data_IF_684916126834
#
_entry.id   IF_684916126834
#
_cell.length_a   1.000
_cell.length_b   1.000
_cell.length_c   1.000
_cell.angle_alpha   90.00
_cell.angle_beta   90.00
_cell.angle_gamma   90.00
#
_symmetry.space_group_name_H-M   'P 1'
#
loop_
_entity.id
_entity.type
_entity.pdbx_description
1 polymer ?
#
# COMPACT_ATOMS: atom_id res chain seq x y z
N UNK A 1 -3.92 20.45 -46.95
CA UNK A 1 -3.09 21.05 -46.08
C UNK A 1 -4.01 21.13 -44.54
N UNK A 2 -3.60 20.16 -43.92
CA UNK A 2 -4.30 20.06 -42.47
C UNK A 2 -3.51 20.95 -41.71
N UNK A 3 -3.98 22.36 -41.14
CA UNK A 3 -3.56 23.28 -40.39
C UNK A 3 -3.53 22.61 -38.97
N UNK A 4 -2.32 22.77 -38.57
CA UNK A 4 -1.71 22.14 -37.31
C UNK A 4 -2.33 23.63 -36.40
N UNK A 5 -2.82 23.31 -34.51
CA UNK A 5 -2.97 23.82 -33.72
C UNK A 5 -1.92 25.15 -33.54
N UNK A 6 -0.37 24.85 -33.95
CA UNK A 6 -0.01 25.59 -33.63
C UNK A 6 0.31 26.60 -35.24
N UNK A 7 -0.55 26.69 -36.13
CA UNK A 7 -0.66 27.50 -37.25
C UNK A 7 -1.86 28.40 -36.98
N UNK A 8 -2.74 28.14 -35.72
CA UNK A 8 -3.31 29.00 -35.26
C UNK A 8 -2.70 30.51 -34.84
N UNK A 9 -2.88 31.72 -34.91
CA UNK A 9 -2.64 33.00 -34.17
C UNK A 9 -2.65 32.75 -32.56
N UNK A 10 -1.85 33.37 -32.10
CA UNK A 10 -1.39 33.28 -30.70
C UNK A 10 -2.25 33.44 -29.80
N UNK A 11 -2.71 34.78 -30.40
CA UNK A 11 -4.23 35.37 -29.50
C UNK A 11 -5.37 33.85 -29.69
N UNK A 12 -5.73 33.62 -30.97
CA UNK A 12 -6.74 32.34 -30.65
C UNK A 12 -6.41 31.20 -30.03
N UNK A 13 -4.98 30.59 -30.24
CA UNK A 13 -3.92 29.74 -29.25
C UNK A 13 -4.68 30.02 -27.84
N UNK A 14 -4.41 31.48 -27.10
CA UNK A 14 -4.47 31.90 -25.75
C UNK A 14 -5.96 31.56 -25.28
N UNK A 15 -6.65 32.20 -25.97
CA UNK A 15 -8.25 32.51 -25.84
C UNK A 15 -8.69 30.32 -25.58
N UNK A 16 -8.36 29.90 -26.76
CA UNK A 16 -8.46 28.22 -26.68
C UNK A 16 -7.77 27.90 -25.17
N UNK A 17 -6.46 28.25 -25.00
CA UNK A 17 -5.79 27.60 -23.88
C UNK A 17 -6.66 28.22 -22.17
N UNK A 18 -7.31 29.48 -22.63
CA UNK A 18 -7.28 30.31 -21.04
C UNK A 18 -9.01 30.57 -21.50
N UNK A 19 -9.68 29.93 -21.74
CA UNK A 19 -11.27 30.29 -22.13
C UNK A 19 -11.60 28.81 -22.35
N UNK A 20 -11.42 27.92 -22.46
CA UNK A 20 -12.00 26.37 -22.80
C UNK A 20 -11.03 25.44 -21.96
N UNK A 21 -9.89 25.78 -21.60
CA UNK A 21 -8.76 24.51 -21.01
C UNK A 21 -9.01 24.49 -19.49
N UNK A 22 -9.87 25.12 -18.75
CA UNK A 22 -9.97 25.38 -17.33
C UNK A 22 -11.22 26.03 -16.71
N UNK A 23 -12.14 24.65 -16.62
CA UNK A 23 -12.95 25.80 -16.12
C UNK A 23 -12.64 26.32 -14.61
N UNK A 24 -13.20 27.27 -14.26
CA UNK A 24 -13.14 28.29 -12.28
C UNK A 24 -13.32 27.23 -11.61
N UNK A 25 -12.95 27.03 -10.68
CA UNK A 25 -13.59 26.78 -9.26
C UNK A 25 -14.78 27.73 -8.46
N UNK A 26 -15.85 27.69 -8.97
CA UNK A 26 -16.70 28.10 -8.47
C UNK A 26 -17.29 27.60 -6.73
N UNK A 27 -17.81 28.47 -6.17
CA UNK A 27 -18.55 28.52 -4.90
C UNK A 27 -20.34 28.80 -4.99
N UNK A 28 -20.94 27.30 -5.30
CA UNK A 28 -22.06 27.49 -5.00
C UNK A 28 -23.26 28.06 -3.55
N UNK A 29 -24.02 28.63 -4.07
CA UNK A 29 -24.64 29.58 -3.08
C UNK A 29 -25.00 28.63 -1.53
N UNK A 30 -24.68 27.54 -1.85
CA UNK A 30 -24.69 26.80 -0.69
C UNK A 30 -23.92 25.89 -0.05
N UNK A 31 -22.51 26.97 -0.36
CA UNK A 31 -21.17 26.97 -0.29
C UNK A 31 -20.27 25.81 -0.23
N UNK A 32 -20.81 24.42 -1.62
CA UNK A 32 -20.04 23.57 -2.45
C UNK A 32 -19.51 23.78 -3.35
N UNK A 33 -18.13 23.52 -4.00
CA UNK A 33 -17.33 23.83 -4.53
C UNK A 33 -17.72 22.84 -5.34
N UNK A 34 -18.01 23.73 -6.98
CA UNK A 34 -17.30 22.82 -8.20
C UNK A 34 -16.63 23.43 -9.27
N UNK A 35 -16.01 22.50 -10.08
CA UNK A 35 -15.53 22.80 -11.32
C UNK A 35 -16.44 22.44 -12.52
N UNK A 36 -16.75 23.06 -13.45
CA UNK A 36 -17.67 22.60 -14.38
C UNK A 36 -16.66 21.47 -15.22
N UNK A 37 -17.42 20.49 -16.22
CA UNK A 37 -16.20 19.59 -16.96
C UNK A 37 -16.29 20.82 -17.77
N UNK A 38 -14.32 20.56 -18.37
CA UNK A 38 -14.53 21.36 -19.42
C UNK A 38 -15.00 20.80 -20.74
N UNK A 39 -15.27 21.81 -21.40
CA UNK A 39 -16.00 21.28 -22.72
C UNK A 39 -14.84 20.19 -24.07
N UNK A 40 -15.09 19.21 -23.39
CA UNK A 40 -14.04 18.25 -24.49
C UNK A 40 -14.10 18.09 -25.68
N UNK A 41 -15.61 18.30 -25.89
CA UNK A 41 -16.28 18.15 -27.68
C UNK A 41 -15.20 18.82 -28.45
N UNK A 42 -14.41 19.92 -28.64
CA UNK A 42 -13.93 20.24 -29.28
C UNK A 42 -12.27 19.85 -30.09
N UNK A 43 -11.92 18.87 -29.15
CA UNK A 43 -10.56 18.07 -29.20
C UNK A 43 -10.78 16.73 -30.40
N UNK A 44 -12.04 16.36 -30.10
CA UNK A 44 -12.62 15.40 -31.51
C UNK A 44 -12.75 15.34 -32.79
N UNK A 45 -12.49 16.30 -33.36
CA UNK A 45 -12.33 17.01 -34.86
C UNK A 45 -11.57 16.63 -35.68
N UNK A 46 -10.09 15.94 -35.03
CA UNK A 46 -8.86 15.77 -35.93
C UNK A 46 -8.13 15.15 -34.62
N UNK A 47 -7.56 13.86 -35.19
CA UNK A 47 -6.84 12.86 -34.42
C UNK A 47 -5.13 13.82 -34.20
N UNK A 48 -4.91 14.76 -35.00
CA UNK A 48 -3.53 15.47 -34.65
C UNK A 48 -3.80 16.88 -33.50
N UNK A 49 -5.04 17.30 -33.98
CA UNK A 49 -5.61 18.11 -32.71
C UNK A 49 -5.83 17.94 -31.51
N UNK A 50 -6.44 16.25 -31.76
CA UNK A 50 -7.10 15.58 -30.42
C UNK A 50 -5.98 15.43 -29.52
N UNK A 51 -3.94 14.79 -30.25
CA UNK A 51 -2.78 14.59 -29.53
C UNK A 51 -2.73 15.89 -28.93
N UNK A 52 -2.64 16.68 -29.54
CA UNK A 52 -1.55 18.22 -28.92
C UNK A 52 -2.96 18.85 -27.93
N UNK A 53 -4.38 19.17 -28.24
CA UNK A 53 -5.00 19.55 -27.28
C UNK A 53 -5.28 18.43 -26.42
N UNK A 54 -5.19 17.35 -26.26
CA UNK A 54 -5.13 16.64 -24.98
C UNK A 54 -3.91 16.85 -24.32
N UNK A 55 -2.59 16.67 -24.76
CA UNK A 55 -1.23 16.81 -24.38
C UNK A 55 -1.74 18.45 -23.16
N UNK A 56 -2.23 19.48 -24.10
CA UNK A 56 -2.19 21.04 -23.23
C UNK A 56 -2.87 20.94 -22.79
N UNK A 57 -3.98 19.87 -22.46
CA UNK A 57 -5.09 20.06 -21.17
C UNK A 57 -4.85 19.29 -20.39
N UNK A 58 -4.20 18.39 -20.44
CA UNK A 58 -3.94 17.26 -19.00
C UNK A 58 -2.14 17.99 -18.56
N UNK A 59 -1.74 18.68 -19.25
CA UNK A 59 -0.69 19.58 -19.08
C UNK A 59 -0.93 20.41 -18.19
N UNK A 60 -2.18 21.34 -18.09
CA UNK A 60 -2.12 23.17 -17.85
C UNK A 60 -2.87 22.34 -16.69
N UNK A 61 -3.84 21.36 -16.65
CA UNK A 61 -4.92 21.40 -15.51
C UNK A 61 -3.95 20.34 -14.86
N UNK A 62 -2.99 19.46 -14.71
CA UNK A 62 -2.34 18.81 -14.04
C UNK A 62 -3.51 17.36 -13.06
N UNK A 63 -4.26 16.71 -13.97
CA UNK A 63 -4.82 16.22 -13.10
C UNK A 63 -4.24 14.89 -12.41
N UNK A 64 -5.18 14.65 -11.30
CA UNK A 64 -4.35 14.27 -10.13
C UNK A 64 -6.05 13.01 -9.74
N UNK A 65 -4.92 11.36 -9.86
CA UNK A 65 -5.90 10.46 -9.57
C UNK A 65 -5.59 10.22 -7.91
N UNK A 66 -7.24 10.83 -7.33
CA UNK A 66 -7.23 10.26 -6.04
C UNK A 66 -8.21 8.89 -5.64
N UNK A 67 -6.99 7.57 -5.08
CA UNK A 67 -7.60 6.26 -5.42
C UNK A 67 -7.62 6.14 -4.02
N UNK A 68 -8.93 4.91 -3.27
CA UNK A 68 -8.82 4.52 -2.09
C UNK A 68 -9.05 3.38 -2.25
N UNK A 69 -8.40 2.09 -0.98
CA UNK A 69 -8.89 0.85 -0.94
C UNK A 69 -9.94 0.16 -0.06
N UNK A 70 -10.76 1.78 0.41
CA UNK A 70 -11.99 1.92 0.96
C UNK A 70 -13.42 3.13 0.53
N UNK A 71 -14.14 2.29 -0.16
CA UNK A 71 -15.36 3.13 -0.48
C UNK A 71 -15.99 4.40 0.58
N UNK A 72 -15.89 4.44 1.78
CA UNK A 72 -15.99 5.40 3.08
C UNK A 72 -15.07 6.06 2.96
N UNK A 73 -13.81 5.53 2.76
CA UNK A 73 -12.62 6.88 3.25
C UNK A 73 -13.42 8.61 2.61
N UNK A 74 -13.85 8.91 1.51
CA UNK A 74 -14.19 9.88 1.13
C UNK A 74 -15.75 10.34 1.13
N UNK A 75 -16.61 9.52 2.26
CA UNK A 75 -17.76 10.11 2.34
C UNK A 75 -18.03 11.87 2.46
N UNK A 76 -18.96 11.97 2.17
CA UNK A 76 -19.60 13.57 2.04
C UNK A 76 -18.66 14.37 2.24
N UNK A 77 -18.40 14.73 3.39
CA UNK A 77 -17.63 16.23 4.19
C UNK A 77 -16.04 16.19 2.81
N UNK A 78 -15.42 15.09 2.54
CA UNK A 78 -14.39 15.69 1.68
C UNK A 78 -15.10 16.00 -0.11
N UNK A 79 -16.25 15.23 -0.63
CA UNK A 79 -16.66 15.75 -1.78
C UNK A 79 -17.15 17.16 -1.99
N UNK A 80 -17.70 17.81 -0.78
CA UNK A 80 -18.25 18.95 -0.62
C UNK A 80 -17.58 19.99 -0.47
N UNK A 81 -16.11 19.79 0.05
CA UNK A 81 -14.99 20.79 0.55
C UNK A 81 -13.87 20.69 -0.87
N UNK A 82 -13.91 19.57 -1.66
CA UNK A 82 -13.09 19.26 -2.47
C UNK A 82 -13.81 19.22 -4.01
N UNK A 83 -13.46 20.45 -5.12
CA UNK A 83 -13.57 20.77 -6.01
C UNK A 83 -13.55 19.45 -6.96
N UNK A 84 -13.92 17.92 -6.95
CA UNK A 84 -13.66 17.45 -7.93
C UNK A 84 -14.03 17.59 -9.08
N UNK A 85 -13.04 17.39 -10.28
CA UNK A 85 -13.53 17.21 -11.65
C UNK A 85 -13.93 16.07 -12.08
N UNK A 86 -13.74 15.29 -12.11
CA UNK A 86 -14.25 14.05 -12.27
C UNK A 86 -14.45 12.40 -11.10
N UNK A 87 -15.97 12.27 -10.99
CA UNK A 87 -16.07 11.09 -10.27
C UNK A 87 -15.93 10.29 -11.29
N UNK A 88 -15.16 9.15 -10.82
CA UNK A 88 -14.41 7.78 -11.43
C UNK A 88 -16.08 6.82 -11.16
N UNK A 89 -16.35 6.15 -12.31
CA UNK A 89 -18.12 5.54 -12.77
C UNK A 89 -17.01 4.01 -13.33
N UNK A 90 -15.94 4.13 -13.95
CA UNK A 90 -15.40 2.87 -14.37
C UNK A 90 -13.57 2.93 -13.72
N UNK A 91 -13.35 1.81 -12.99
CA UNK A 91 -12.19 2.66 -12.80
C UNK A 91 -11.11 1.77 -13.67
N UNK A 92 -10.88 0.81 -14.34
CA UNK A 92 -10.57 0.17 -15.38
C UNK A 92 -10.54 0.73 -16.40
N UNK A 93 -10.76 2.08 -16.44
CA UNK A 93 -10.52 3.04 -17.81
C UNK A 93 -9.62 4.11 -17.23
N UNK A 94 -9.26 3.93 -15.65
CA UNK A 94 -8.18 5.26 -15.05
C UNK A 94 -6.82 4.64 -15.31
N UNK A 95 -7.17 3.07 -14.73
CA UNK A 95 -5.80 3.03 -14.25
C UNK A 95 -4.98 2.59 -15.80
N UNK A 96 -5.51 2.46 -16.89
CA UNK A 96 -4.40 2.40 -18.28
C UNK A 96 -4.26 3.46 -18.82
N UNK A 97 -4.32 4.77 -18.62
CA UNK A 97 -4.16 6.10 -18.85
C UNK A 97 -3.13 6.68 -18.39
N UNK A 98 -1.82 7.11 -19.34
CA UNK A 98 -0.58 7.51 -19.14
C UNK A 98 -0.61 8.97 -18.54
N UNK A 99 -1.58 9.66 -19.23
CA UNK A 99 -2.14 10.96 -19.03
C UNK A 99 -1.95 11.76 -17.76
N UNK A 100 -2.29 11.20 -16.66
CA UNK A 100 -2.09 11.83 -15.19
C UNK A 100 -0.93 12.40 -14.85
N UNK A 101 -0.76 13.28 -14.02
CA UNK A 101 0.07 13.71 -13.62
C UNK A 101 0.47 12.91 -12.21
N UNK A 102 0.08 12.67 -11.26
CA UNK A 102 0.04 12.03 -10.51
C UNK A 102 -1.18 10.83 -9.72
N UNK A 103 -1.21 10.23 -8.79
CA UNK A 103 -1.97 9.62 -8.01
C UNK A 103 -1.64 9.65 -6.90
N UNK A 104 -2.71 9.73 -5.92
CA UNK A 104 -2.50 9.95 -4.40
C UNK A 104 -3.67 8.80 -4.23
N UNK A 105 -2.72 7.62 -3.52
CA UNK A 105 -3.57 6.28 -2.68
C UNK A 105 -3.48 6.56 -1.54
N UNK A 106 -4.93 6.49 -1.23
CA UNK A 106 -5.24 6.22 0.36
C UNK A 106 -5.15 4.84 0.72
N UNK A 107 -4.49 4.32 1.97
CA UNK A 107 -4.89 2.72 2.15
C UNK A 107 -5.27 2.70 3.57
N UNK A 108 -6.22 2.46 4.02
CA UNK A 108 -7.36 1.95 5.08
C UNK A 108 -7.04 0.65 5.48
N UNK A 109 -7.51 0.36 7.01
CA UNK A 109 -7.80 -1.07 7.32
C UNK A 109 -9.36 -1.04 7.80
N UNK A 110 -10.07 -1.58 7.15
CA UNK A 110 -11.10 -1.97 7.37
C UNK A 110 -11.72 -3.44 7.27
N UNK A 111 -13.27 -4.05 7.31
CA UNK A 111 -13.21 -5.26 7.43
C UNK A 111 -13.09 -5.97 6.23
N UNK A 112 -13.56 -5.61 4.83
CA UNK A 112 -13.10 -5.89 3.74
C UNK A 112 -12.44 -5.08 2.45
N UNK A 113 -11.53 -5.56 2.38
CA UNK A 113 -10.32 -4.87 1.83
C UNK A 113 -9.77 -4.93 0.45
N UNK A 114 -9.40 -4.41 -0.45
CA UNK A 114 -8.67 -4.95 -1.58
C UNK A 114 -7.34 -4.49 -1.50
N UNK A 115 -6.48 -5.34 -1.96
CA UNK A 115 -4.73 -5.08 -1.74
C UNK A 115 -4.79 -4.14 -2.44
N UNK A 116 -5.46 -3.42 -3.62
CA UNK A 116 -4.87 -2.06 -4.33
C UNK A 116 -6.21 -1.03 -4.11
N UNK A 117 -5.97 -0.10 -4.07
CA UNK A 117 -6.96 1.26 -3.69
C UNK A 117 -7.78 0.93 -5.60
N UNK A 118 -8.70 1.62 -5.33
CA UNK A 118 -9.88 1.82 -6.51
C UNK A 118 -9.51 3.52 -6.71
N UNK A 119 -9.02 3.84 -8.10
CA UNK A 119 -9.43 5.27 -8.28
C UNK A 119 -11.25 5.76 -7.95
N UNK A 120 -11.54 6.86 -7.12
CA UNK A 120 -12.27 6.75 -6.76
C UNK A 120 -12.95 8.00 -7.64
N UNK A 121 -12.37 9.37 -7.52
CA UNK A 121 -12.47 10.38 -8.16
C UNK A 121 -10.47 11.51 -8.79
N UNK A 122 -10.90 12.10 -9.71
CA UNK A 122 -9.60 13.31 -10.17
C UNK A 122 -10.03 14.52 -9.68
N UNK A 123 -9.26 14.87 -9.11
CA UNK A 123 -9.07 16.46 -9.24
C UNK A 123 -7.46 17.23 -9.99
N UNK A 124 -7.75 18.27 -9.93
CA UNK A 124 -6.45 19.21 -10.41
C UNK A 124 -5.93 19.38 -9.72
N UNK A 125 -4.62 19.93 -9.68
CA UNK A 125 -3.72 20.17 -9.47
C UNK A 125 -3.90 21.83 -8.50
N UNK A 126 -5.28 22.58 -8.78
CA UNK A 126 -5.86 23.80 -8.11
C UNK A 126 -6.25 23.17 -6.94
N UNK A 127 -6.78 22.25 -7.18
CA UNK A 127 -7.98 21.88 -5.75
C UNK A 127 -7.28 21.10 -4.45
N UNK A 128 -6.16 21.02 -4.86
CA UNK A 128 -4.92 20.25 -3.58
C UNK A 128 -5.52 21.21 -2.13
N UNK A 129 -4.99 22.12 -2.48
CA UNK A 129 -4.80 22.70 -1.14
C UNK A 129 -6.30 22.78 -0.15
N UNK A 130 -7.73 22.84 -1.32
CA UNK A 130 -8.47 22.82 -0.79
C UNK A 130 -8.99 20.92 -0.45
N UNK A 131 -8.61 20.26 -0.82
CA UNK A 131 -8.44 18.92 -0.67
C UNK A 131 -7.62 18.81 0.77
N UNK A 132 -6.62 18.72 1.03
CA UNK A 132 -5.64 18.61 1.96
C UNK A 132 -5.97 19.56 3.79
N UNK A 133 -7.47 20.51 2.77
CA UNK A 133 -7.67 21.03 4.05
C UNK A 133 -8.91 20.06 4.65
N UNK A 134 -9.56 19.70 3.34
CA UNK A 134 -10.94 18.56 4.01
C UNK A 134 -10.65 17.24 4.63
N UNK A 135 -9.00 17.00 4.23
CA UNK A 135 -8.39 15.92 4.97
C UNK A 135 -7.98 15.87 6.02
N UNK A 136 -8.01 17.19 6.46
CA UNK A 136 -7.75 17.40 7.61
C UNK A 136 -8.33 17.00 9.15
N UNK A 137 -7.62 16.02 10.55
CA UNK A 137 -8.25 15.77 11.69
C UNK A 137 -8.94 14.40 10.88
N UNK A 138 -9.34 14.05 9.43
CA UNK A 138 -9.89 12.46 9.70
C UNK A 138 -8.80 11.45 9.77
N UNK A 139 -7.13 12.02 9.89
CA UNK A 139 -6.69 10.60 9.65
C UNK A 139 -5.43 10.80 11.21
N UNK A 140 -5.52 11.37 11.96
CA UNK A 140 -4.91 11.99 12.95
C UNK A 140 -4.93 10.77 13.65
N UNK A 141 -6.53 9.80 14.10
CA UNK A 141 -6.63 9.15 15.78
C UNK A 141 -7.47 8.23 15.01
N UNK A 142 -7.24 7.49 13.98
CA UNK A 142 -8.52 6.15 13.70
C UNK A 142 -7.37 5.06 13.62
N UNK A 143 -8.06 3.88 14.02
CA UNK A 143 -8.05 2.50 13.78
C UNK A 143 -7.97 2.27 12.28
N UNK A 144 -7.14 2.52 11.32
CA UNK A 144 -7.12 1.96 10.18
C UNK A 144 -7.50 3.20 9.17
N UNK A 145 -6.70 3.94 9.38
CA UNK A 145 -7.20 5.01 8.03
C UNK A 145 -5.93 6.30 8.10
N UNK A 146 -4.86 6.18 7.46
CA UNK A 146 -4.06 6.98 7.34
C UNK A 146 -2.41 6.63 6.64
N UNK A 147 -2.64 5.87 5.87
CA UNK A 147 -1.28 5.53 4.81
C UNK A 147 -1.86 6.43 3.36
N UNK A 148 -0.61 6.77 3.30
CA UNK A 148 -0.51 7.46 1.62
C UNK A 148 0.54 7.08 0.99
N UNK A 149 0.17 6.91 0.15
CA UNK A 149 1.22 6.56 -1.09
C UNK A 149 1.06 7.80 -2.08
N UNK A 150 1.80 8.79 -2.64
CA UNK A 150 1.69 9.77 -3.68
C UNK A 150 2.99 9.42 -4.63
N UNK A 151 2.28 8.93 -5.93
CA UNK A 151 3.23 8.74 -6.97
C UNK A 151 3.34 9.48 -8.02
N UNK A 152 4.26 9.95 -8.59
CA UNK A 152 4.23 11.28 -9.58
C UNK A 152 4.47 10.04 -11.13
N UNK A 153 3.74 9.97 -11.76
CA UNK A 153 3.79 9.44 -13.27
C UNK A 153 4.64 10.01 -14.13
N UNK A 154 3.51 11.38 -14.58
CA UNK A 154 4.15 12.14 -15.48
C UNK A 154 4.22 13.65 -15.43
N UNK A 155 5.16 14.42 -15.64
CA UNK A 155 5.57 15.43 -15.54
C UNK A 155 5.70 16.76 -16.68
N UNK A 156 5.12 15.58 -17.39
CA UNK A 156 5.10 16.15 -18.88
C UNK A 156 6.20 17.08 -19.13
N UNK A 157 6.08 18.33 -19.77
CA UNK A 157 7.13 19.28 -20.44
C UNK A 157 7.41 19.87 -19.43
N UNK A 158 7.42 19.79 -18.15
CA UNK A 158 7.69 20.86 -16.53
C UNK A 158 9.03 20.06 -16.45
N UNK A 159 9.62 20.94 -15.91
CA UNK A 159 10.88 21.23 -15.19
C UNK A 159 10.59 19.93 -13.58
N UNK A 160 11.59 19.23 -13.04
CA UNK A 160 11.05 18.70 -12.04
C UNK A 160 10.55 20.05 -10.54
N UNK A 161 11.64 20.81 -10.84
CA UNK A 161 11.44 21.69 -9.98
C UNK A 161 9.62 22.76 -9.78
N UNK A 162 9.50 22.88 -11.19
CA UNK A 162 8.26 23.64 -11.58
C UNK A 162 6.78 22.81 -11.13
N UNK A 163 7.29 21.62 -11.69
CA UNK A 163 6.00 20.40 -11.77
C UNK A 163 6.17 20.24 -10.09
N UNK A 164 7.19 20.17 -8.98
CA UNK A 164 6.47 19.90 -7.76
C UNK A 164 5.91 21.15 -7.11
N UNK A 165 6.47 22.56 -7.70
CA UNK A 165 5.81 23.88 -7.37
C UNK A 165 4.40 23.69 -7.31
N UNK A 166 4.03 23.43 -8.72
CA UNK A 166 2.86 23.56 -9.61
C UNK A 166 1.71 22.67 -8.34
N UNK A 167 2.30 21.05 -7.97
CA UNK A 167 1.31 20.08 -7.12
C UNK A 167 1.73 19.85 -5.44
N UNK A 168 2.94 19.99 -5.41
CA UNK A 168 3.30 19.80 -3.84
C UNK A 168 3.67 21.23 -3.31
N UNK A 169 3.82 22.22 -3.96
CA UNK A 169 3.53 23.15 -3.36
C UNK A 169 2.31 23.77 -3.43
N UNK A 170 1.31 23.94 -4.37
CA UNK A 170 -0.54 23.61 -4.10
C UNK A 170 -0.63 23.11 -2.86
N UNK A 171 -0.44 21.76 -2.86
CA UNK A 171 -0.50 20.72 -1.34
C UNK A 171 -0.54 21.54 -0.57
N UNK A 172 0.78 22.22 -0.01
CA UNK A 172 1.50 22.58 0.87
C UNK A 172 0.87 23.89 1.18
N UNK A 173 0.20 24.67 0.60
CA UNK A 173 -0.13 25.90 0.58
C UNK A 173 -1.66 26.01 1.12
N UNK A 174 -2.67 24.94 1.52
CA UNK A 174 -3.35 24.52 2.17
C UNK A 174 -3.50 25.65 3.79
N UNK A 175 -4.46 25.60 3.85
CA UNK A 175 -4.95 26.51 5.61
C UNK A 175 -4.20 25.61 6.37
N UNK A 176 -4.69 24.47 6.62
CA UNK A 176 -4.57 23.17 7.60
C UNK A 176 -4.36 22.02 6.30
N UNK A 177 -2.47 21.29 6.73
CA UNK A 177 -2.12 20.22 6.41
C UNK A 177 -2.74 18.88 7.27
N UNK A 178 -3.03 18.06 6.45
CA UNK A 178 -3.62 16.51 6.89
C UNK A 178 -2.28 15.82 7.53
N UNK A 179 -2.21 14.99 9.10
CA UNK A 179 -1.06 14.12 9.27
C UNK A 179 -1.82 13.01 9.19
N UNK A 180 -0.66 11.95 8.24
CA UNK A 180 -0.50 11.04 8.13
C UNK A 180 0.17 9.50 8.97
N UNK A 181 -0.19 8.54 9.29
CA UNK A 181 0.15 7.60 9.82
C UNK A 181 2.26 7.44 9.33
N UNK A 182 1.61 6.86 8.05
CA UNK A 182 2.65 7.02 7.32
C UNK A 182 2.44 7.71 5.79
N UNK A 183 3.43 8.76 5.44
CA UNK A 183 3.42 8.83 3.70
C UNK A 183 4.68 7.97 2.96
N UNK A 184 4.51 7.88 1.82
CA UNK A 184 5.45 7.46 0.84
C UNK A 184 5.54 8.22 -0.41
N UNK A 185 6.45 9.13 -0.96
CA UNK A 185 6.34 10.09 -2.06
C UNK A 185 7.19 9.48 -3.00
N UNK A 186 6.80 9.00 -4.17
CA UNK A 186 7.88 8.30 -5.47
C UNK A 186 7.50 9.15 -6.43
N UNK A 187 9.12 9.08 -7.15
CA UNK A 187 8.75 9.85 -8.91
C UNK A 187 9.59 10.88 -8.70
N UNK A 188 10.07 11.64 -9.86
CA UNK A 188 10.78 12.95 -10.26
C UNK A 188 10.58 13.94 -9.62
N UNK A 189 10.94 14.23 -8.61
CA UNK A 189 10.41 15.22 -7.63
C UNK A 189 11.74 16.42 -6.98
N UNK A 190 11.55 17.31 -6.49
CA UNK A 190 12.31 18.06 -6.04
C UNK A 190 12.62 17.89 -4.38
N UNK A 191 13.53 17.87 -4.04
CA UNK A 191 14.33 17.18 -2.60
C UNK A 191 13.16 18.01 -1.60
N UNK A 192 13.07 19.47 -2.08
CA UNK A 192 12.71 20.17 -0.73
C UNK A 192 11.02 20.73 -0.67
N UNK A 193 10.15 19.64 -1.50
CA UNK A 193 8.87 19.67 -1.45
C UNK A 193 8.97 18.33 -0.84
N UNK A 194 9.85 17.55 -1.00
CA UNK A 194 9.95 16.23 -0.30
C UNK A 194 10.20 16.49 1.29
N UNK A 195 10.93 17.12 1.54
CA UNK A 195 11.21 17.31 2.90
C UNK A 195 10.36 18.31 3.58
N UNK A 196 9.60 19.59 2.75
CA UNK A 196 8.20 20.01 3.70
C UNK A 196 7.10 19.09 3.40
N UNK A 197 6.68 17.95 3.00
CA UNK A 197 5.79 16.77 2.55
C UNK A 197 5.99 16.10 4.03
N UNK A 198 7.21 15.65 4.14
CA UNK A 198 7.45 14.57 5.29
C UNK A 198 7.32 15.18 6.69
N UNK A 199 7.62 16.52 6.54
CA UNK A 199 8.01 17.30 7.81
C UNK A 199 6.49 17.84 8.05
N UNK A 200 6.04 17.97 7.39
CA UNK A 200 4.42 18.82 7.80
C UNK A 200 3.45 17.85 7.99
N UNK A 201 3.62 16.82 7.03
CA UNK A 201 2.33 15.80 6.61
C UNK A 201 2.58 14.50 7.26
N UNK A 202 3.86 13.66 7.67
CA UNK A 202 3.71 12.88 8.39
C UNK A 202 3.44 12.60 9.92
N UNK A 203 2.79 11.80 10.91
CA UNK A 203 2.45 11.87 12.29
C UNK A 203 4.06 12.08 12.80
N UNK A 204 4.30 13.27 13.73
CA UNK A 204 5.49 13.10 14.43
C UNK A 204 5.38 12.59 15.93
N UNK A 205 3.92 12.09 16.16
CA UNK A 205 3.85 11.66 17.62
C UNK A 205 5.25 10.18 17.08
N UNK A 206 5.77 10.11 18.97
CA UNK A 206 6.69 9.24 19.17
C UNK A 206 6.07 7.37 19.13
N UNK A 207 5.02 7.23 19.20
CA UNK A 207 3.54 6.60 19.35
C UNK A 207 3.08 5.71 18.14
N UNK A 208 3.75 6.57 16.76
CA UNK A 208 3.03 6.26 15.60
C UNK A 208 2.95 4.92 14.63
N UNK A 209 4.55 4.94 14.61
CA UNK A 209 5.54 3.69 14.08
C UNK A 209 4.50 2.57 15.07
N UNK A 210 4.58 2.38 16.64
CA UNK A 210 3.74 1.41 17.47
C UNK A 210 2.43 0.78 17.29
N UNK A 211 1.66 2.27 17.06
CA UNK A 211 0.64 2.00 16.87
C UNK A 211 0.31 0.80 15.52
N UNK A 212 1.06 1.56 14.29
CA UNK A 212 1.08 0.69 13.13
C UNK A 212 1.67 -1.12 13.34
N UNK A 213 2.52 -0.77 13.97
CA UNK A 213 2.77 -2.50 13.72
C UNK A 213 2.17 -2.80 14.77
N UNK A 214 1.31 -2.26 16.20
CA UNK A 214 0.28 -3.28 16.91
C UNK A 214 -0.57 -3.57 15.70
N UNK A 215 -1.25 -2.78 15.22
CA UNK A 215 -2.39 -2.57 14.10
C UNK A 215 -1.99 -4.20 13.05
N UNK A 216 -0.87 -4.18 12.34
CA UNK A 216 -0.20 -4.70 11.33
C UNK A 216 -0.34 -6.26 12.35
N UNK A 217 0.04 -6.99 12.97
CA UNK A 217 -0.11 -7.89 13.93
C UNK A 217 -1.26 -8.14 14.35
N UNK A 218 -2.21 -7.11 14.99
CA UNK A 218 -3.82 -7.91 15.23
C UNK A 218 -4.18 -8.33 13.99
N UNK A 219 -4.02 -7.98 12.74
CA UNK A 219 -4.63 -8.17 11.51
C UNK A 219 -3.89 -9.39 10.63
N UNK A 220 -2.67 -10.11 10.87
CA UNK A 220 -1.99 -10.69 11.05
C UNK A 220 -2.64 -12.07 11.69
N UNK A 221 -2.97 -12.04 12.44
CA UNK A 221 -3.50 -12.54 14.19
C UNK A 221 -4.77 -13.41 13.79
N UNK A 222 -5.70 -12.44 13.46
CA UNK A 222 -6.94 -12.55 13.12
C UNK A 222 -7.06 -13.65 11.63
N UNK A 223 -6.65 -13.04 10.63
CA UNK A 223 -6.10 -14.10 9.50
C UNK A 223 -6.12 -15.52 9.96
N UNK A 224 -4.40 -15.64 10.66
CA UNK A 224 -3.92 -16.47 11.01
C UNK A 224 -5.05 -17.15 11.97
N UNK A 225 -6.13 -16.69 12.54
CA UNK A 225 -7.25 -17.36 13.23
C UNK A 225 -8.06 -17.88 12.74
N UNK A 226 -8.62 -17.24 11.30
CA UNK A 226 -9.68 -17.49 10.48
C UNK A 226 -9.10 -18.61 9.84
N UNK A 227 -7.99 -18.53 9.32
CA UNK A 227 -7.06 -19.93 8.46
C UNK A 227 -6.97 -21.02 9.61
N UNK A 228 -6.98 -21.13 10.98
CA UNK A 228 -7.15 -22.18 12.16
C UNK A 228 -8.23 -22.77 12.31
N UNK A 229 -9.64 -21.75 11.98
CA UNK A 229 -11.27 -22.61 11.86
C UNK A 229 -11.40 -22.63 10.80
N UNK A 230 -10.59 -22.75 9.61
CA UNK A 230 -11.51 -23.52 8.38
C UNK A 230 -12.22 -24.27 8.37
N UNK A 231 -12.06 -25.49 8.93
CA UNK A 231 -12.48 -26.64 9.03
C UNK A 231 -13.37 -26.90 10.45
N UNK A 232 -13.38 -25.71 11.27
CA UNK A 232 -14.25 -26.00 12.55
C UNK A 232 -15.85 -25.90 12.31
N UNK A 233 -17.04 -26.58 12.19
CA UNK A 233 -18.06 -26.15 12.47
C UNK A 233 -18.50 -24.49 13.66
N UNK A 234 -17.99 -24.65 14.39
CA UNK A 234 -18.20 -23.31 15.01
C UNK A 234 -17.45 -21.95 14.57
N UNK A 235 -16.64 -22.05 13.73
CA UNK A 235 -16.04 -21.53 12.72
C UNK A 235 -16.48 -20.49 11.70
N UNK A 236 -18.09 -20.57 12.07
CA UNK A 236 -18.78 -19.76 10.95
C UNK A 236 -18.52 -18.58 11.13
N UNK A 237 -18.81 -18.17 12.62
CA UNK A 237 -18.61 -16.46 12.71
C UNK A 237 -17.44 -16.20 12.01
N UNK A 238 -16.41 -16.62 12.20
CA UNK A 238 -14.88 -16.12 11.64
C UNK A 238 -14.84 -15.93 10.27
N UNK A 239 -15.56 -17.05 9.94
CA UNK A 239 -15.89 -17.05 8.19
C UNK A 239 -16.54 -15.69 7.49
N UNK A 240 -17.31 -15.41 7.96
CA UNK A 240 -18.39 -14.50 7.34
C UNK A 240 -17.57 -13.42 7.98
N UNK A 241 -17.01 -12.80 8.86
CA UNK A 241 -16.16 -11.56 9.02
C UNK A 241 -15.18 -11.54 8.22
N UNK A 242 -14.15 -12.61 7.83
CA UNK A 242 -13.12 -12.93 7.12
C UNK A 242 -13.59 -14.05 5.77
N UNK A 243 -14.59 -13.07 4.92
CA UNK A 243 -13.77 -14.02 3.74
C UNK A 243 -13.59 -14.54 3.25
N UNK A 244 -13.02 -15.96 2.35
CA UNK A 244 -12.11 -16.84 1.78
C UNK A 244 -11.30 -15.89 1.01
N UNK A 245 -11.26 -14.68 -0.08
CA UNK A 245 -10.72 -13.93 -0.75
C UNK A 245 -10.03 -13.07 0.40
N UNK A 246 -10.46 -12.32 1.28
CA UNK A 246 -9.82 -11.78 2.09
C UNK A 246 -8.43 -12.27 2.73
N UNK A 247 -8.31 -13.34 2.81
CA UNK A 247 -7.54 -14.27 3.72
C UNK A 247 -5.83 -13.88 2.69
N UNK A 248 -5.93 -13.66 1.35
CA UNK A 248 -4.85 -13.42 0.58
C UNK A 248 -4.54 -11.69 0.47
N UNK A 249 -5.67 -10.98 0.03
CA UNK A 249 -5.86 -9.35 -0.24
C UNK A 249 -5.16 -9.13 1.36
N UNK A 250 -5.85 -9.40 2.46
CA UNK A 250 -5.59 -8.57 3.59
C UNK A 250 -4.01 -8.92 4.09
N UNK A 251 -3.21 -9.57 3.99
CA UNK A 251 -1.89 -10.07 4.09
C UNK A 251 -0.80 -9.12 2.66
N UNK A 252 -1.26 -9.23 1.95
CA UNK A 252 -0.85 -7.76 0.54
C UNK A 252 -1.30 -6.90 0.99
N UNK A 253 -2.36 -6.07 1.32
CA UNK A 253 -2.73 -5.02 1.61
C UNK A 253 -1.49 -4.42 2.84
N UNK A 254 -1.68 -5.26 3.80
CA UNK A 254 -0.58 -5.26 4.86
C UNK A 254 1.31 -5.22 4.37
N UNK A 255 1.26 -5.97 3.00
CA UNK A 255 2.99 -5.74 3.07
C UNK A 255 3.15 -4.26 2.39
N UNK A 256 1.48 -4.03 1.85
CA UNK A 256 1.65 -2.78 1.00
C UNK A 256 1.84 -1.34 1.89
N UNK A 257 0.99 -1.78 3.37
CA UNK A 257 1.27 -0.60 4.29
C UNK A 257 2.66 -0.87 4.72
N UNK A 258 3.23 -2.02 5.22
CA UNK A 258 4.80 -2.01 5.62
C UNK A 258 5.75 -1.71 4.94
N UNK A 259 5.56 -1.40 3.57
CA UNK A 259 6.76 -1.07 2.56
C UNK A 259 5.81 1.10 2.96
N UNK A 260 5.23 1.14 2.80
CA UNK A 260 5.12 2.79 2.98
C UNK A 260 5.52 3.31 4.28
N UNK A 261 5.31 2.43 5.08
CA UNK A 261 5.34 2.68 6.71
C UNK A 261 7.17 2.79 6.59
N UNK A 262 7.41 1.65 6.02
CA UNK A 262 9.21 1.71 6.39
C UNK A 262 10.20 2.88 5.74
N UNK A 263 9.72 3.15 4.03
CA UNK A 263 10.12 4.53 3.04
C UNK A 263 9.61 5.84 4.07
N UNK A 264 8.49 5.81 5.12
CA UNK A 264 8.66 6.87 5.72
C UNK A 264 9.01 6.96 6.96
N UNK A 265 9.13 6.08 7.34
CA UNK A 265 10.38 5.90 8.82
C UNK A 265 11.87 6.26 8.84
N UNK A 266 12.17 5.70 7.43
CA UNK A 266 13.56 5.53 6.84
C UNK A 266 14.13 7.21 6.77
N UNK A 267 13.30 7.59 5.81
CA UNK A 267 13.60 9.16 5.30
C UNK A 267 13.01 10.35 6.81
N UNK A 268 12.46 9.70 7.59
CA UNK A 268 12.31 10.67 9.13
C UNK A 268 13.20 10.47 9.80
N UNK A 269 13.89 9.25 9.83
CA UNK A 269 15.27 8.79 10.90
C UNK A 269 16.50 9.65 10.40
N UNK A 270 16.51 9.44 8.87
CA UNK A 270 17.62 10.03 8.08
C UNK A 270 17.86 11.34 7.96
N UNK A 271 16.96 12.35 7.71
CA UNK A 271 16.29 13.68 7.49
C UNK A 271 15.56 14.35 8.60
N UNK A 272 14.78 13.45 9.13
CA UNK A 272 14.00 14.69 9.73
C UNK A 272 14.41 14.61 11.25
N UNK A 273 16.10 13.38 11.52
CA UNK A 273 16.13 13.54 12.65
C UNK A 273 15.11 12.54 14.12
N UNK A 274 13.95 11.93 13.53
CA UNK A 274 13.09 11.81 14.31
C UNK A 274 14.12 10.31 14.94
N UNK A 275 13.89 9.67 16.22
CA UNK A 275 14.14 9.20 17.18
C UNK A 275 13.15 8.58 17.42
N UNK A 276 12.49 7.07 16.59
CA UNK A 276 12.01 5.81 17.58
C UNK A 276 12.48 5.24 18.53
N UNK A 277 12.28 5.18 19.56
CA UNK A 277 12.31 4.40 21.11
C UNK A 277 11.62 2.98 20.80
N UNK A 278 12.81 1.99 20.92
CA UNK A 278 12.68 0.54 20.99
C UNK A 278 12.94 -0.36 19.65
N UNK A 279 12.04 -1.32 19.56
CA UNK A 279 12.50 -2.83 18.53
C UNK A 279 12.54 -2.08 17.44
N UNK A 280 11.04 -1.08 17.37
CA UNK A 280 10.29 -0.90 15.98
C UNK A 280 11.74 0.08 14.80
N UNK A 281 12.38 0.07 15.88
CA UNK A 281 13.64 0.98 14.92
C UNK A 281 14.92 0.33 13.78
N UNK A 282 14.58 -1.27 14.79
CA UNK A 282 15.50 -2.05 14.04
C UNK A 282 14.98 -2.91 12.79
N UNK A 283 15.93 -2.65 11.80
CA UNK A 283 14.90 -3.43 10.33
C UNK A 283 15.30 -4.62 10.11
N UNK A 284 15.73 -5.23 11.27
CA UNK A 284 15.44 -6.89 11.25
C UNK A 284 13.88 -7.32 11.85
N UNK A 285 13.64 -6.01 12.69
CA UNK A 285 12.12 -6.26 13.14
C UNK A 285 11.07 -6.43 12.06
N UNK A 286 11.19 -5.20 11.31
CA UNK A 286 10.73 -5.27 9.88
C UNK A 286 10.64 -6.26 9.11
N UNK A 287 11.58 -6.91 8.87
CA UNK A 287 12.16 -7.82 8.13
C UNK A 287 11.47 -9.28 8.28
N UNK A 288 11.11 -9.38 10.51
CA UNK A 288 10.37 -10.13 10.63
C UNK A 288 8.92 -10.58 10.36
N UNK A 289 8.25 -8.89 10.60
CA UNK A 289 6.90 -8.84 10.42
C UNK A 289 6.91 -9.09 8.76
N UNK A 290 7.26 -8.91 7.74
CA UNK A 290 7.21 -9.31 6.53
C UNK A 290 7.24 -10.23 5.98
N UNK A 291 8.06 -11.09 6.52
CA UNK A 291 8.51 -12.77 6.65
C UNK A 291 6.95 -13.05 6.77
N UNK A 292 6.67 -12.66 8.10
CA UNK A 292 5.75 -13.52 8.77
C UNK A 292 4.30 -13.18 7.89
N UNK A 293 4.12 -12.20 7.28
CA UNK A 293 2.70 -11.53 6.55
C UNK A 293 3.04 -12.56 5.21
N UNK A 294 4.57 -12.63 4.22
CA UNK A 294 4.77 -13.52 3.18
C UNK A 294 4.47 -14.53 3.44
N UNK A 295 4.65 -15.69 4.03
CA UNK A 295 4.38 -16.91 5.26
C UNK A 295 2.93 -17.10 5.05
N UNK A 296 2.01 -16.25 5.96
CA UNK A 296 0.96 -16.05 5.76
C UNK A 296 0.09 -16.33 4.71
N UNK A 297 0.46 -15.21 3.63
CA UNK A 297 0.24 -15.48 2.05
C UNK A 297 0.24 -16.30 1.66
N UNK A 298 1.49 -17.13 1.99
CA UNK A 298 1.71 -18.59 1.23
C UNK A 298 0.80 -19.87 1.08
N UNK A 299 0.98 -19.61 2.72
CA UNK A 299 -0.19 -20.80 3.61
C UNK A 299 -1.66 -20.22 3.15
N UNK A 300 -2.21 -19.25 3.42
CA UNK A 300 -3.80 -18.83 2.71
C UNK A 300 -3.58 -19.42 0.93
N UNK A 301 -2.75 -19.17 0.14
CA UNK A 301 -3.11 -19.74 -1.33
C UNK A 301 -2.77 -21.22 -0.93
N UNK A 302 -1.74 -21.79 -0.28
CA UNK A 302 -1.97 -23.10 0.09
C UNK A 302 -3.28 -24.00 0.09
N UNK A 303 -4.18 -23.12 1.16
CA UNK A 303 -4.99 -23.57 1.64
C UNK A 303 -6.66 -23.61 0.57
N UNK A 304 -6.62 -22.43 -0.14
CA UNK A 304 -6.98 -22.16 -1.53
C UNK A 304 -6.91 -23.31 -2.06
N UNK A 305 -5.65 -23.88 -2.09
CA UNK A 305 -5.22 -25.36 -3.21
C UNK A 305 -6.08 -26.13 -3.32
N UNK A 306 -5.99 -26.58 -1.36
CA UNK A 306 -6.78 -27.66 -0.82
C UNK A 306 -8.35 -27.91 -0.90
N UNK A 307 -9.24 -27.11 -0.71
CA UNK A 307 -10.34 -26.60 -0.75
C UNK A 307 -10.34 -26.62 -2.36
N UNK A 308 -9.71 -26.55 -2.91
CA UNK A 308 -10.26 -26.88 -4.68
C UNK A 308 -9.44 -28.03 -5.53
N UNK A 309 -9.67 -29.08 -3.93
CA UNK A 309 -8.72 -30.76 -4.73
C UNK A 309 -10.07 -31.44 -5.50
N UNK A 310 -11.12 -30.85 -5.58
CA UNK A 310 -11.88 -31.68 -6.53
C UNK A 310 -11.92 -30.70 -8.08
N UNK A 311 -11.15 -29.45 -8.62
CA UNK A 311 -11.20 -28.56 -9.14
C UNK A 311 -9.33 -28.36 -9.66
N UNK A 312 -8.97 -29.70 -10.27
CA UNK A 312 -7.32 -29.27 -10.54
C UNK A 312 -6.60 -28.41 -10.81
N UNK A 313 -7.38 -27.70 -11.57
CA UNK A 313 -6.59 -26.32 -12.76
C UNK A 313 -6.42 -25.21 -11.57
N UNK A 314 -7.58 -24.97 -10.88
CA UNK A 314 -8.03 -24.22 -9.72
C UNK A 314 -6.77 -24.41 -8.74
N UNK A 315 -6.87 -25.55 -7.85
CA UNK A 315 -5.67 -26.17 -7.43
C UNK A 315 -4.35 -25.66 -7.54
N UNK A 316 -4.24 -26.31 -8.93
CA UNK A 316 -2.86 -25.66 -9.84
C UNK A 316 -2.04 -24.27 -9.41
N UNK A 317 -3.51 -23.53 -10.19
CA UNK A 317 -3.32 -21.72 -9.93
C UNK A 317 -3.40 -21.48 -8.14
N UNK A 318 -3.88 -22.11 -7.75
CA UNK A 318 -3.39 -21.82 -6.11
C UNK A 318 -2.17 -22.09 -5.66
N UNK A 319 -1.68 -23.12 -5.85
CA UNK A 319 -0.42 -23.54 -5.94
C UNK A 319 0.92 -22.66 -6.49
N UNK A 320 0.82 -22.25 -7.25
CA UNK A 320 1.37 -21.67 -8.20
C UNK A 320 1.47 -19.70 -8.00
N UNK A 321 0.11 -19.26 -7.00
CA UNK A 321 0.32 -18.42 -6.13
C UNK A 321 0.90 -18.42 -5.04
N UNK A 322 0.75 -19.32 -4.54
CA UNK A 322 1.79 -20.16 -2.94
C UNK A 322 3.07 -19.90 -3.70
N UNK A 323 3.36 -20.23 -3.90
CA UNK A 323 4.75 -20.40 -4.76
C UNK A 323 5.13 -19.12 -5.10
N UNK A 324 4.76 -18.24 -6.01
CA UNK A 324 5.27 -17.04 -5.98
C UNK A 324 5.18 -16.17 -4.69
N UNK A 325 3.96 -16.26 -3.71
CA UNK A 325 4.21 -15.59 -2.71
C UNK A 325 5.50 -15.96 -1.83
N UNK A 326 6.29 -16.77 -1.44
CA UNK A 326 6.96 -17.94 -0.90
C UNK A 326 8.35 -16.76 -1.27
N UNK A 327 8.53 -17.10 -3.01
CA UNK A 327 9.81 -16.40 -3.68
C UNK A 327 9.52 -15.26 -3.69
N UNK A 328 8.37 -13.76 -3.80
CA UNK A 328 8.30 -12.53 -3.88
C UNK A 328 8.80 -12.21 -2.31
N UNK A 329 8.64 -12.96 -1.04
CA UNK A 329 9.29 -13.03 0.45
C UNK A 329 10.95 -13.19 0.34
N UNK A 330 11.18 -13.93 -0.34
CA UNK A 330 12.77 -14.43 -0.21
C UNK A 330 13.36 -13.02 -0.95
N UNK A 331 13.03 -12.47 -2.13
CA UNK A 331 13.13 -11.95 -3.01
C UNK A 331 13.19 -10.16 -2.27
N UNK A 332 12.17 -9.81 -1.01
CA UNK A 332 11.83 -9.06 -0.15
C UNK A 332 13.37 -9.09 1.23
N UNK A 333 13.32 -10.43 1.40
CA UNK A 333 14.40 -10.19 2.79
C UNK A 333 15.88 -10.45 2.02
N UNK A 334 15.94 -10.61 0.68
CA UNK A 334 17.49 -10.58 -0.09
C UNK A 334 17.64 -8.56 -0.77
N UNK A 335 17.30 -7.82 -0.01
CA UNK A 335 17.19 -6.68 -0.45
C UNK A 335 18.28 -5.97 0.45
N UNK A 336 19.37 -5.43 -0.55
CA UNK A 336 20.45 -5.08 -0.04
C UNK A 336 20.27 -3.72 0.00
N UNK A 337 19.53 -3.13 0.03
CA UNK A 337 19.20 -1.45 0.31
C UNK A 337 18.55 -1.19 1.12
N UNK A 338 18.10 -2.24 2.14
CA UNK A 338 17.76 -2.35 3.61
C UNK A 338 18.21 -3.62 4.64
N UNK A 339 18.95 -3.72 4.15
CA UNK A 339 20.18 -4.44 5.33
C UNK A 339 21.11 -3.81 5.29
N UNK A 340 21.22 -2.72 5.69
CA UNK A 340 22.11 -1.41 6.24
C UNK A 340 22.58 -2.13 7.58
N UNK A 341 23.23 -3.08 8.08
CA UNK A 341 23.53 -3.04 9.23
C UNK A 341 25.13 -1.85 9.12
N UNK A 342 25.20 -0.64 10.25
CA UNK A 342 25.69 0.09 9.63
C UNK A 342 27.51 -0.91 9.97
N UNK A 343 27.67 -0.10 9.29
CA UNK A 343 29.68 -1.10 9.17
C UNK A 343 30.46 -0.21 10.46
N UNK A 344 29.65 -0.52 11.84
CA UNK A 344 30.85 -0.63 12.57
C UNK A 344 31.83 -1.91 13.26
N UNK A 345 32.70 -2.13 12.74
CA UNK A 345 33.26 -2.57 12.50
C UNK A 345 34.08 -2.58 13.28
N UNK A 346 34.40 -3.57 14.54
CA UNK A 346 34.86 -3.17 16.09
C UNK A 346 34.12 -2.63 17.34
N UNK A 347 33.13 -3.60 17.71
CA UNK A 347 32.35 -3.36 18.69
C UNK A 347 31.38 -4.33 19.55
N UNK A 348 30.96 -4.61 21.03
CA UNK A 348 30.34 -5.72 21.45
C UNK A 348 29.08 -5.86 21.07
N UNK A 349 28.68 -5.38 19.76
CA UNK A 349 27.20 -5.66 18.61
C UNK A 349 27.38 -7.01 17.66
N UNK A 350 28.57 -7.82 17.26
CA UNK A 350 28.39 -8.60 16.97
C UNK A 350 27.42 -9.95 16.89
N UNK A 351 27.27 -10.22 18.17
CA UNK A 351 26.16 -11.31 18.67
C UNK A 351 24.66 -10.67 18.21
N UNK A 352 24.82 -9.66 18.81
CA UNK A 352 22.97 -8.88 17.71
C UNK A 352 23.09 -8.60 16.51
N UNK A 353 24.46 -8.81 15.60
CA UNK A 353 24.05 -8.82 14.13
C UNK A 353 24.38 -9.99 13.73
N UNK A 354 24.59 -11.27 14.53
CA UNK A 354 24.80 -12.68 13.95
C UNK A 354 23.52 -13.49 14.63
N UNK A 355 22.90 -12.91 15.26
CA UNK A 355 21.46 -13.14 15.65
C UNK A 355 20.67 -13.04 14.94
N UNK A 356 20.49 -11.39 14.14
CA UNK A 356 20.17 -10.69 13.46
C UNK A 356 19.63 -12.22 12.13
N UNK A 357 21.22 -11.77 11.35
CA UNK A 357 21.60 -12.89 10.41
C UNK A 357 20.75 -14.30 10.17
N UNK A 358 20.89 -14.59 11.76
CA UNK A 358 19.97 -16.12 11.89
C UNK A 358 18.49 -16.18 11.55
N UNK A 359 17.80 -15.10 12.24
CA UNK A 359 16.31 -14.78 12.63
C UNK A 359 16.54 -14.54 10.52
N UNK A 360 16.84 -13.74 9.88
CA UNK A 360 16.62 -13.48 8.39
C UNK A 360 16.98 -14.90 7.73
N UNK A 361 17.58 -15.63 7.71
CA UNK A 361 17.97 -17.17 7.19
C UNK A 361 16.53 -17.79 7.78
N UNK A 362 16.45 -17.88 8.93
CA UNK A 362 15.34 -18.69 9.67
C UNK A 362 14.41 -17.95 8.94
N UNK A 363 14.03 -17.05 7.97
CA UNK A 363 12.93 -16.79 8.14
C UNK A 363 12.72 -16.88 6.24
N UNK A 364 13.66 -16.86 5.55
CA UNK A 364 13.85 -17.26 4.04
C UNK A 364 14.05 -18.86 3.97
N UNK A 365 14.59 -19.96 5.07
CA UNK A 365 14.40 -21.04 5.29
C UNK A 365 12.99 -21.49 5.13
N UNK A 366 12.27 -20.94 6.27
CA UNK A 366 10.73 -21.08 5.94
C UNK A 366 9.82 -20.37 4.80
N UNK A 367 10.41 -19.75 4.25
CA UNK A 367 10.03 -19.71 2.76
C UNK A 367 10.11 -20.45 1.86
N UNK A 368 11.17 -20.74 1.82
CA UNK A 368 12.18 -22.23 0.57
C UNK A 368 11.23 -23.28 1.35
N UNK A 369 11.04 -23.73 2.46
CA UNK A 369 10.26 -25.01 2.21
C UNK A 369 9.01 -24.60 1.89
N UNK A 370 8.11 -23.57 1.82
CA UNK A 370 7.04 -23.04 1.44
C UNK A 370 6.65 -23.68 -0.28
N UNK A 371 7.58 -23.02 -0.76
CA UNK A 371 8.06 -22.71 -2.06
C UNK A 371 8.28 -24.34 -2.55
N UNK A 372 8.97 -25.07 -2.27
CA UNK A 372 9.07 -26.28 -2.17
C UNK A 372 8.26 -27.42 -1.98
N UNK A 373 7.42 -27.18 -0.85
CA UNK A 373 6.34 -27.75 -0.94
C UNK A 373 4.85 -27.59 -2.10
N UNK A 374 5.16 -26.48 -2.26
CA UNK A 374 3.96 -25.88 -3.68
C UNK A 374 4.65 -26.43 -4.26
N UNK A 375 6.19 -26.81 -4.73
CA UNK A 375 6.49 -27.35 -5.97
C UNK A 375 6.28 -28.88 -6.20
N UNK A 376 6.76 -29.23 -5.41
CA UNK A 376 6.16 -30.84 -4.71
C UNK A 376 4.71 -30.98 -5.11
N UNK A 377 3.98 -30.36 -4.99
CA UNK A 377 2.51 -30.87 -5.55
C UNK A 377 1.86 -30.38 -6.97
N UNK A 378 2.81 -29.32 -7.31
CA UNK A 378 3.22 -28.99 -8.41
C UNK A 378 3.39 -30.10 -9.35
N UNK A 379 4.00 -31.00 -8.97
CA UNK A 379 5.17 -32.44 -9.85
C UNK A 379 6.61 -31.70 -10.12
N UNK A 380 6.51 -30.46 -9.99
CA UNK A 380 7.90 -29.79 -10.00
C UNK A 380 9.07 -30.69 -9.14
N UNK A 381 9.68 -31.76 -9.23
CA UNK A 381 10.19 -32.12 -8.35
C UNK A 381 12.01 -31.19 -8.68
N UNK A 382 12.04 -30.75 -9.36
CA UNK A 382 13.53 -30.00 -9.73
C UNK A 382 13.38 -28.62 -8.91
N UNK A 383 12.91 -28.23 -8.87
CA UNK A 383 12.27 -26.75 -8.21
C UNK A 383 12.27 -27.52 -6.53
N UNK A 384 11.35 -28.11 -6.53
CA UNK A 384 11.45 -28.50 -4.73
C UNK A 384 12.84 -29.04 -4.63
N UNK A 385 13.78 -29.40 -4.79
CA UNK A 385 14.90 -29.83 -5.13
C UNK A 385 15.63 -28.89 -4.24
N UNK A 386 15.96 -27.79 -5.59
CA UNK A 386 16.66 -26.28 -5.10
C UNK A 386 15.88 -25.87 -4.32
N UNK A 387 14.51 -25.66 -3.86
CA UNK A 387 14.66 -24.75 -2.42
C UNK A 387 14.71 -25.80 -1.42
N UNK A 388 15.12 -27.06 -1.46
CA UNK A 388 15.18 -27.92 0.36
C UNK A 388 17.05 -27.42 0.01
N UNK A 389 17.54 -27.54 -0.87
CA UNK A 389 19.12 -27.33 -0.65
C UNK A 389 19.06 -26.08 -0.41
N UNK A 390 18.64 -24.53 -0.75
CA UNK A 390 18.78 -23.35 -0.30
C UNK A 390 18.20 -23.38 1.22
N UNK A 391 17.58 -24.08 1.61
CA UNK A 391 17.00 -24.24 3.29
C UNK A 391 18.10 -24.81 4.11
N UNK A 392 18.85 -25.63 3.65
CA UNK A 392 20.05 -26.48 3.98
C UNK A 392 21.38 -25.55 4.27
N UNK A 393 21.69 -24.28 3.24
CA UNK A 393 22.43 -23.49 3.03
C UNK A 393 22.19 -22.45 4.02
N UNK A 394 20.96 -22.08 3.99
CA UNK A 394 20.67 -21.10 5.02
C UNK A 394 20.42 -21.24 6.52
N UNK A 395 20.02 -22.20 6.86
CA UNK A 395 19.59 -22.83 8.15
C UNK A 395 20.33 -24.20 8.09
N UNK A 396 21.62 -24.89 8.68
CA UNK A 396 22.15 -26.07 8.63
C UNK A 396 21.64 -26.73 9.52
N UNK A 397 21.20 -26.16 10.72
CA UNK A 397 20.05 -26.73 11.55
C UNK A 397 18.97 -27.78 11.26
N UNK A 398 18.24 -27.38 10.12
CA UNK A 398 17.22 -27.70 9.62
C UNK A 398 18.30 -29.13 8.95
N UNK A 399 19.16 -29.35 8.40
CA UNK A 399 19.49 -30.53 7.86
C UNK A 399 18.68 -31.96 8.19
N UNK A 400 18.82 -32.38 8.98
CA UNK A 400 18.60 -33.76 9.90
C UNK A 400 16.68 -33.91 9.39
N UNK A 401 16.34 -33.13 9.73
CA UNK A 401 14.75 -32.73 9.73
C UNK A 401 14.07 -32.04 8.41
N UNK A 402 14.50 -31.59 7.11
CA UNK A 402 14.06 -30.66 6.20
C UNK A 402 12.65 -31.32 5.89
N UNK A 403 13.12 -33.14 5.23
CA UNK A 403 12.06 -33.79 5.09
C UNK A 403 11.06 -34.19 5.70
N UNK A 404 11.09 -34.49 7.16
CA UNK A 404 10.06 -34.50 8.65
C UNK A 404 9.63 -32.83 8.25
N UNK A 405 10.26 -32.00 8.03
CA UNK A 405 9.47 -30.36 8.06
C UNK A 405 8.83 -29.89 7.00
N UNK A 406 9.03 -30.32 5.75
CA UNK A 406 8.25 -30.49 4.62
C UNK A 406 6.93 -31.53 4.72
N UNK A 407 6.94 -32.42 5.40
CA UNK A 407 5.74 -33.16 5.77
C UNK A 407 4.87 -32.83 7.21
N UNK A 408 5.94 -32.00 7.52
CA UNK A 408 5.32 -31.62 9.29
C UNK A 408 4.79 -29.74 9.02
N UNK A 409 5.22 -29.18 7.95
CA UNK A 409 4.48 -28.22 7.07
C UNK A 409 3.42 -28.10 6.85
N UNK A 410 2.71 -28.96 7.63
CA UNK A 410 1.22 -29.44 7.01
C UNK A 410 0.33 -28.37 7.79
N UNK A 411 -0.96 -29.00 6.97
CA UNK A 411 -2.45 -27.68 6.55
C UNK A 411 -2.81 -27.74 8.63
N UNK A 412 -2.05 -28.31 9.54
CA UNK A 412 -2.62 -27.90 10.71
C UNK A 412 -1.57 -28.13 11.86
N UNK A 413 -0.56 -27.85 11.13
CA UNK A 413 0.61 -27.35 12.14
C UNK A 413 0.52 -25.87 11.87
N UNK A 414 -0.32 -24.90 12.21
CA UNK A 414 0.04 -23.87 12.55
C UNK A 414 1.38 -23.67 13.35
N UNK A 415 2.28 -23.10 13.63
CA UNK A 415 3.36 -22.63 14.60
C UNK A 415 2.66 -22.05 15.70
N UNK A 416 3.01 -22.75 16.55
CA UNK A 416 2.85 -22.33 17.98
C UNK A 416 2.76 -20.57 18.08
N UNK A 417 2.16 -19.46 18.71
CA UNK A 417 2.48 -18.10 19.19
C UNK A 417 4.11 -18.31 19.58
N UNK A 418 4.47 -17.27 18.67
CA UNK A 418 6.14 -17.33 19.40
C UNK A 418 6.19 -17.25 21.14
N UNK A 419 6.69 -18.52 21.48
CA UNK A 419 7.01 -18.05 22.79
C UNK A 419 7.49 -16.78 23.90
N UNK A 420 8.57 -15.97 22.96
CA UNK A 420 8.93 -14.76 23.12
C UNK A 420 8.04 -13.41 22.68
N UNK A 421 7.04 -13.98 22.43
CA UNK A 421 6.23 -12.66 22.06
C UNK A 421 5.85 -12.27 23.99
N UNK A 422 6.10 -10.84 24.11
CA UNK A 422 5.79 -10.04 25.25
C UNK A 422 4.57 -9.78 25.17
N UNK A 423 3.46 -10.09 24.33
CA UNK A 423 2.32 -10.33 24.35
C UNK A 423 1.43 -11.88 24.15
N UNK A 424 1.55 -12.42 25.32
CA UNK A 424 1.02 -13.96 25.13
C UNK A 424 -1.17 -13.55 25.31
N UNK A 425 -0.79 -13.36 24.17
CA UNK A 425 -2.68 -13.64 23.80
C UNK A 425 -2.86 -12.89 22.62
N UNK A 426 -3.87 -13.62 21.75
CA UNK A 426 -4.44 -13.04 20.90
C UNK A 426 -4.91 -11.06 20.98
N UNK A 427 -4.28 -10.67 20.40
CA UNK A 427 -4.39 -9.24 20.57
C UNK A 427 -6.36 -8.85 19.65
N UNK A 428 -6.62 -9.46 20.94
CA UNK A 428 -8.55 -9.31 20.92
C UNK A 428 -8.95 -7.56 20.90
N UNK A 429 -8.99 -7.47 19.65
CA UNK A 429 -9.69 -6.55 18.41
C UNK A 429 -11.09 -7.31 18.13
N UNK A 430 -11.63 -8.07 19.05
CA UNK A 430 -12.96 -8.15 19.21
C UNK A 430 -14.01 -6.96 18.93
N UNK A 431 -15.02 -6.76 18.14
CA UNK A 431 -16.11 -5.96 18.06
C UNK A 431 -16.12 -5.61 19.82
N UNK A 432 -15.64 -4.62 20.26
CA UNK A 432 -16.56 -4.14 20.93
C UNK A 432 -17.80 -3.48 20.23
N UNK A 433 -18.99 -4.32 20.67
CA UNK A 433 -20.33 -4.13 20.31
C UNK A 433 -20.38 -2.71 21.11
N UNK A 434 -21.40 -2.01 20.19
CA UNK A 434 -21.64 -0.67 20.53
C UNK A 434 -22.35 -0.96 21.54
N UNK A 435 -21.97 -1.64 23.28
CA UNK A 435 -22.94 -2.01 24.01
C UNK A 435 -22.88 -0.43 25.12
N UNK A 436 -22.79 0.87 24.18
CA UNK A 436 -23.29 1.76 24.92
C UNK A 436 -24.63 2.37 24.18
N UNK A 437 -26.01 1.21 24.02
CA UNK A 437 -27.01 1.51 23.80
C UNK A 437 -27.79 0.42 24.85
N UNK A 438 -27.93 1.07 26.05
CA UNK A 438 -28.99 0.65 27.41
C UNK A 438 -28.25 1.03 28.91
N UNK A 439 -28.41 2.08 29.23
CA UNK A 439 -28.87 2.58 30.44
C UNK A 439 -28.79 4.53 30.51
N UNK A 440 -29.44 5.44 30.11
CA UNK A 440 -30.07 6.00 30.59
C UNK A 440 -30.75 5.71 31.59
N UNK A 441 -30.78 5.94 32.46
CA UNK A 441 -32.21 6.70 33.63
C UNK A 441 -32.46 7.75 33.73
#
# INVERSE_FOLDING_TARGET
MSIGLLDLPLTIRQQIYEELLLPPITQKEDGKLSQEDATVDIFYTNRQVYAESSDVFYAKNIFIVISSNTDTLFEQGTYEKTPVFRKVRDPRKITQCPRFAMTMEFLGISQLLAAHGTPQFIVTAQALPLFATALNGKYKHGIGCGMVQMQVQQTFRYTTERFSELVFGRFLSAERLPRFVALKVDGTIDDDYIYAIMSLCANDETSSCSHFSLGLRCYKDRVWYRMQKEYDPDGQSMREEIPDGQTHELPRLMLRMLEISWSCHDYRQSHLGHKCDGILADGPYRFGEAADLYNVLALSYMLAAKRAKEYPEQAKHAYLQARKAAEDGIKYLCRDDRVAFPDVIDGPDDERRLSQIERLNRARSLLSLKAAKACSKLGDRKAATAYTVDVIVDAPYFNPGVKERLLRLSWKDWPDLPDDSPYIGPAILWKMRDSYSTRSH
#
